data_IF_937717488515
#
_entry.id   IF_937717488515
#
_cell.length_a   1.000
_cell.length_b   1.000
_cell.length_c   1.000
_cell.angle_alpha   90.00
_cell.angle_beta   90.00
_cell.angle_gamma   90.00
#
_symmetry.space_group_name_H-M   'P 1'
#
loop_
_entity.id
_entity.type
_entity.pdbx_description
1 polymer ?
#
# COMPACT_ATOMS: atom_id res chain seq x y z
N UNK A 1 -44.31 5.26 5.24
CA UNK A 1 -43.70 6.25 5.73
C UNK A 1 -41.96 5.63 5.77
N UNK A 2 -41.57 6.30 4.88
CA UNK A 2 -39.90 6.04 4.67
C UNK A 2 -39.51 6.70 5.72
N UNK A 3 -38.09 6.03 6.09
CA UNK A 3 -37.42 6.80 7.23
C UNK A 3 -36.44 8.00 6.71
N UNK A 4 -36.56 9.05 7.05
CA UNK A 4 -35.72 10.33 6.72
C UNK A 4 -34.37 9.34 6.68
N UNK A 5 -33.50 8.45 7.44
CA UNK A 5 -32.63 8.14 7.49
C UNK A 5 -31.88 7.29 5.87
N UNK A 6 -33.25 6.43 5.67
CA UNK A 6 -32.98 5.31 3.93
C UNK A 6 -33.43 6.56 2.91
N UNK A 7 -33.79 8.06 2.87
CA UNK A 7 -33.91 9.16 2.16
C UNK A 7 -32.91 10.00 1.87
N UNK A 8 -31.47 9.97 3.40
CA UNK A 8 -30.28 10.19 3.17
C UNK A 8 -29.56 9.17 2.92
N UNK A 9 -29.44 7.98 2.82
CA UNK A 9 -28.66 7.04 2.84
C UNK A 9 -29.13 7.15 0.85
N UNK A 10 -30.15 6.71 0.50
CA UNK A 10 -30.31 7.25 -1.03
C UNK A 10 -29.93 8.33 -1.91
N UNK A 11 -30.28 9.70 -1.16
CA UNK A 11 -29.22 10.61 -1.91
C UNK A 11 -28.01 10.83 -1.46
N UNK A 12 -27.09 9.89 -0.61
CA UNK A 12 -26.12 10.01 -0.53
C UNK A 12 -25.13 9.39 -1.76
N UNK A 13 -25.78 7.81 -1.75
CA UNK A 13 -25.58 6.98 -2.63
C UNK A 13 -25.71 8.05 -4.39
N UNK A 14 -26.93 8.58 -4.60
CA UNK A 14 -26.97 9.39 -5.56
C UNK A 14 -26.14 10.58 -6.33
N UNK A 15 -25.51 11.36 -5.01
CA UNK A 15 -24.72 11.51 -4.91
C UNK A 15 -23.42 11.42 -5.31
N UNK A 16 -22.96 10.61 -4.97
CA UNK A 16 -21.66 9.50 -5.13
C UNK A 16 -21.85 8.90 -6.80
N UNK A 17 -23.12 8.59 -7.17
CA UNK A 17 -22.61 8.52 -8.15
C UNK A 17 -22.83 9.19 -9.02
N UNK A 18 -23.56 10.31 -8.64
CA UNK A 18 -23.38 11.91 -10.01
C UNK A 18 -22.19 12.46 -9.29
N UNK A 19 -21.31 12.28 -8.65
CA UNK A 19 -20.13 12.98 -8.28
C UNK A 19 -19.30 12.10 -9.49
N UNK A 20 -19.30 11.01 -9.78
CA UNK A 20 -18.79 11.03 -11.22
C UNK A 20 -18.88 12.04 -12.63
N UNK A 21 -18.48 13.28 -12.10
CA UNK A 21 -18.52 13.79 -13.23
C UNK A 21 -17.55 13.46 -14.39
N UNK A 22 -18.24 13.25 -15.56
CA UNK A 22 -17.58 12.86 -16.78
C UNK A 22 -16.30 13.88 -16.44
N UNK A 23 -14.98 13.53 -16.12
CA UNK A 23 -13.61 14.44 -16.10
C UNK A 23 -13.94 15.12 -17.94
N UNK A 24 -13.68 15.71 -18.15
CA UNK A 24 -13.56 15.53 -20.06
C UNK A 24 -13.29 14.84 -20.53
N UNK A 25 -13.47 14.22 -21.52
CA UNK A 25 -13.27 12.87 -22.16
C UNK A 25 -12.05 13.58 -23.33
N UNK A 26 -11.26 14.07 -22.73
CA UNK A 26 -10.02 14.24 -23.42
C UNK A 26 -9.61 12.55 -24.06
N UNK A 27 -10.71 12.20 -24.99
CA UNK A 27 -10.29 11.18 -26.24
C UNK A 27 -8.82 11.31 -26.32
N UNK A 28 -7.96 10.80 -25.39
CA UNK A 28 -6.55 10.77 -26.14
C UNK A 28 -6.49 9.95 -27.45
N UNK A 29 -6.74 10.63 -28.73
CA UNK A 29 -6.70 9.93 -29.83
C UNK A 29 -6.05 8.79 -29.60
N UNK A 30 -6.07 7.81 -30.38
CA UNK A 30 -5.90 6.73 -30.35
C UNK A 30 -4.21 6.48 -30.86
N UNK A 31 -3.97 7.23 -31.87
CA UNK A 31 -2.21 7.81 -32.13
C UNK A 31 -1.28 8.51 -30.77
N UNK A 32 -2.12 8.49 -30.08
CA UNK A 32 -1.62 9.43 -28.72
C UNK A 32 -0.98 8.10 -28.02
N UNK A 33 -1.67 7.53 -27.42
CA UNK A 33 -1.45 6.03 -26.29
C UNK A 33 -0.16 5.91 -26.24
N UNK A 34 0.10 4.95 -27.45
CA UNK A 34 1.56 4.65 -27.71
C UNK A 34 2.72 5.56 -27.06
N UNK A 35 2.38 6.70 -26.83
CA UNK A 35 3.32 7.74 -27.08
C UNK A 35 3.28 8.23 -25.69
N UNK A 36 2.65 8.33 -25.06
CA UNK A 36 2.03 8.41 -23.83
C UNK A 36 2.61 7.24 -23.02
N UNK A 37 2.58 5.72 -23.36
CA UNK A 37 3.48 4.71 -22.67
C UNK A 37 4.86 5.14 -23.00
N UNK A 38 5.23 5.39 -24.15
CA UNK A 38 6.48 5.37 -24.47
C UNK A 38 7.38 6.18 -23.42
N UNK A 39 6.97 7.49 -23.67
CA UNK A 39 7.24 8.97 -22.54
C UNK A 39 7.56 8.25 -21.17
N UNK A 40 6.37 7.66 -20.18
CA UNK A 40 6.03 6.68 -19.06
C UNK A 40 7.35 5.83 -18.82
N UNK A 41 7.43 4.83 -20.05
CA UNK A 41 8.82 4.18 -19.85
C UNK A 41 10.17 5.07 -20.00
N UNK A 42 10.57 5.64 -20.82
CA UNK A 42 11.46 6.22 -20.84
C UNK A 42 11.62 7.25 -19.71
N UNK A 43 10.17 8.13 -19.01
CA UNK A 43 11.17 8.10 -17.80
C UNK A 43 11.00 7.62 -16.58
N UNK A 44 10.74 6.03 -16.16
CA UNK A 44 10.88 5.70 -15.22
C UNK A 44 12.30 4.98 -15.52
N UNK A 45 12.89 4.21 -16.75
CA UNK A 45 14.32 4.32 -17.09
C UNK A 45 15.69 5.17 -16.22
N UNK A 46 14.84 6.54 -16.54
CA UNK A 46 16.01 7.55 -16.54
C UNK A 46 15.72 8.01 -14.84
N UNK A 47 14.85 7.92 -14.17
CA UNK A 47 14.58 7.86 -13.14
C UNK A 47 15.27 6.60 -12.10
N UNK A 48 15.27 5.58 -12.56
CA UNK A 48 15.96 4.23 -12.45
C UNK A 48 17.49 4.52 -12.47
N UNK A 49 18.35 5.19 -13.33
CA UNK A 49 18.95 5.13 -13.84
C UNK A 49 19.82 6.05 -13.19
N UNK A 50 19.11 7.07 -12.72
CA UNK A 50 20.01 8.05 -11.68
C UNK A 50 20.75 7.45 -10.16
N UNK A 51 21.36 6.59 -10.56
CA UNK A 51 21.35 5.60 -9.35
C UNK A 51 22.67 6.67 -8.49
N UNK A 52 22.90 6.56 -7.54
CA UNK A 52 24.27 7.56 -6.60
C UNK A 52 25.09 6.17 -5.99
N UNK A 53 26.29 6.55 -5.93
CA UNK A 53 27.62 5.84 -5.70
C UNK A 53 26.53 5.02 -4.61
N UNK A 54 26.20 5.89 -3.25
CA UNK A 54 25.37 5.64 -2.17
C UNK A 54 24.65 4.31 -2.44
N UNK A 55 23.28 4.34 -2.91
CA UNK A 55 22.83 3.48 -3.69
C UNK A 55 23.29 1.99 -4.34
N UNK A 56 24.06 2.76 -5.53
CA UNK A 56 24.16 1.09 -5.51
C UNK A 56 25.51 0.09 -4.59
N UNK A 57 26.18 0.69 -3.93
CA UNK A 57 27.06 0.41 -2.73
C UNK A 57 25.87 -0.75 -1.78
N UNK A 58 24.64 0.32 -1.49
CA UNK A 58 24.03 -0.41 -0.43
C UNK A 58 22.98 -1.45 -1.03
N UNK A 59 22.69 -1.10 -2.40
CA UNK A 59 22.12 -2.08 -2.90
C UNK A 59 22.87 -3.28 -3.01
N UNK A 60 24.17 -3.02 -3.95
CA UNK A 60 25.35 -4.27 -3.68
C UNK A 60 25.17 -5.53 -2.66
N UNK A 61 25.41 -4.81 -1.09
CA UNK A 61 25.81 -5.04 0.41
C UNK A 61 24.46 -5.50 0.15
N UNK A 62 22.67 -5.42 0.58
CA UNK A 62 21.79 -6.33 0.14
C UNK A 62 21.92 -7.24 -0.23
N UNK A 63 21.90 -7.34 -1.64
CA UNK A 63 22.10 -8.57 -2.40
C UNK A 63 22.89 -9.19 -1.97
N UNK A 64 24.14 -8.77 -1.68
CA UNK A 64 25.30 -10.20 -1.02
C UNK A 64 25.44 -11.06 -0.15
N UNK A 65 24.12 -9.67 1.04
CA UNK A 65 23.69 -10.63 2.70
C UNK A 65 22.75 -11.65 1.99
N UNK A 66 21.68 -11.38 1.25
CA UNK A 66 20.47 -12.11 0.78
C UNK A 66 20.88 -13.52 0.31
N UNK A 67 22.04 -13.29 -0.40
CA UNK A 67 22.27 -14.83 -1.29
C UNK A 67 23.15 -15.45 0.21
N UNK A 68 23.73 -15.28 0.96
CA UNK A 68 24.32 -16.01 2.15
C UNK A 68 23.20 -15.97 3.39
N UNK A 69 22.12 -15.40 3.41
CA UNK A 69 20.95 -15.97 4.56
C UNK A 69 20.55 -17.71 3.93
N UNK A 70 20.60 -17.79 2.47
CA UNK A 70 19.70 -18.80 1.91
C UNK A 70 20.04 -20.08 2.60
N UNK A 71 21.55 -19.80 3.23
CA UNK A 71 22.56 -20.92 3.59
C UNK A 71 22.24 -20.94 5.04
N UNK A 72 21.77 -20.14 5.84
CA UNK A 72 22.16 -19.91 7.26
C UNK A 72 20.50 -19.57 7.92
N UNK A 73 19.96 -20.41 8.68
CA UNK A 73 19.33 -20.28 9.72
C UNK A 73 17.50 -19.57 9.52
N UNK A 74 17.11 -19.87 10.50
CA UNK A 74 15.02 -20.47 10.26
C UNK A 74 13.78 -19.64 11.04
N UNK A 75 15.09 -18.77 12.07
CA UNK A 75 13.89 -17.75 12.88
C UNK A 75 13.37 -16.65 13.25
N UNK A 76 14.33 -15.95 12.13
CA UNK A 76 13.98 -14.28 12.50
C UNK A 76 13.67 -13.43 11.00
N UNK A 77 12.40 -12.49 11.08
CA UNK A 77 12.12 -11.71 10.03
C UNK A 77 13.36 -11.34 9.04
N UNK A 78 12.97 -11.67 7.95
CA UNK A 78 14.29 -11.34 6.78
C UNK A 78 14.15 -9.77 6.90
N UNK A 79 13.89 -8.71 7.08
CA UNK A 79 13.99 -7.38 7.47
C UNK A 79 15.31 -7.30 8.64
N UNK A 80 14.57 -8.20 9.37
CA UNK A 80 15.22 -7.33 11.08
C UNK A 80 16.52 -8.40 10.45
N UNK A 81 16.85 -9.38 10.18
CA UNK A 81 18.16 -10.33 9.96
C UNK A 81 18.96 -9.10 9.19
N UNK A 82 18.64 -8.62 8.11
CA UNK A 82 19.28 -7.89 7.13
C UNK A 82 19.87 -6.75 7.90
N UNK A 83 18.54 -6.08 8.67
CA UNK A 83 19.38 -4.36 9.31
C UNK A 83 20.56 -5.08 10.10
N UNK A 84 20.36 -6.35 11.16
CA UNK A 84 21.51 -7.04 11.91
C UNK A 84 23.02 -6.61 11.17
N UNK A 85 22.60 -7.18 9.71
CA UNK A 85 23.68 -7.47 8.97
C UNK A 85 24.66 -6.53 8.26
N UNK A 86 23.57 -5.60 7.83
CA UNK A 86 24.04 -4.01 8.03
C UNK A 86 25.16 -3.52 8.56
N UNK A 87 23.93 -3.49 9.86
CA UNK A 87 24.81 -3.34 11.19
C UNK A 87 26.18 -3.08 11.15
N UNK A 88 26.40 -4.87 11.01
CA UNK A 88 27.31 -5.31 11.21
C UNK A 88 28.89 -5.40 9.93
N UNK A 89 27.93 -4.72 9.27
CA UNK A 89 28.87 -4.27 8.15
C UNK A 89 29.49 -2.29 8.23
N UNK A 90 29.06 -1.81 9.07
CA UNK A 90 29.14 -0.59 9.21
C UNK A 90 28.10 0.18 9.17
N UNK A 91 26.88 0.08 8.05
CA UNK A 91 25.89 0.96 7.84
C UNK A 91 25.07 0.89 9.14
N UNK A 92 24.78 2.60 9.49
CA UNK A 92 23.37 2.61 10.42
C UNK A 92 21.99 2.78 9.66
N UNK A 93 21.85 0.98 10.10
CA UNK A 93 20.45 0.97 9.41
C UNK A 93 19.80 0.61 10.18
N UNK A 94 17.97 0.94 10.00
CA UNK A 94 16.98 0.95 10.69
C UNK A 94 16.00 0.07 10.10
N UNK A 95 14.88 -0.81 11.24
CA UNK A 95 13.38 -1.13 10.72
C UNK A 95 12.58 -0.10 10.89
N UNK A 96 12.86 0.65 9.87
CA UNK A 96 11.28 1.59 9.96
C UNK A 96 9.76 0.91 9.70
N UNK A 97 8.95 1.57 10.86
CA UNK A 97 7.52 0.61 10.29
C UNK A 97 6.60 2.35 10.61
N UNK A 98 5.86 2.19 9.39
CA UNK A 98 4.84 3.31 9.17
C UNK A 98 3.51 2.76 9.39
N UNK A 99 2.57 3.67 9.90
CA UNK A 99 1.08 3.32 10.15
C UNK A 99 0.65 4.50 10.01
N UNK A 100 -0.38 4.28 9.00
CA UNK A 100 -1.88 5.81 8.87
C UNK A 100 -3.24 5.07 9.23
N UNK A 101 -3.68 6.20 9.63
CA UNK A 101 -5.05 5.86 10.02
C UNK A 101 -6.01 6.44 8.51
N UNK A 102 -6.92 5.64 9.14
CA UNK A 102 -8.54 6.01 8.05
C UNK A 102 -8.61 6.86 7.90
N UNK A 103 -8.71 7.25 6.37
CA UNK A 103 -8.84 9.10 5.62
C UNK A 103 -9.99 9.06 4.72
N UNK A 104 -10.74 10.57 4.29
CA UNK A 104 -11.19 9.95 2.74
C UNK A 104 -10.64 9.51 1.78
N UNK A 105 -11.00 8.52 1.24
CA UNK A 105 -10.11 7.94 0.15
C UNK A 105 -8.85 6.67 0.19
N UNK A 106 -8.38 7.08 1.98
CA UNK A 106 -7.15 5.89 1.90
C UNK A 106 -7.93 5.32 3.34
N UNK A 107 -7.53 4.01 3.05
CA UNK A 107 -7.94 2.75 4.25
C UNK A 107 -6.70 3.03 4.96
N UNK A 108 -6.55 3.10 6.24
CA UNK A 108 -5.44 2.93 7.11
C UNK A 108 -4.85 1.42 7.15
N UNK A 109 -3.57 1.78 7.53
CA UNK A 109 -2.62 0.09 6.78
C UNK A 109 -1.26 0.66 7.66
N UNK A 110 -0.50 -0.61 8.16
CA UNK A 110 0.76 -0.49 8.00
C UNK A 110 1.93 -1.01 6.96
N UNK A 111 3.38 -0.87 7.30
CA UNK A 111 4.42 -1.47 6.10
C UNK A 111 5.42 -0.97 6.52
N UNK A 112 6.62 -2.04 6.88
CA UNK A 112 7.93 -1.98 7.32
C UNK A 112 8.83 -1.92 5.70
N UNK A 113 9.60 -1.24 6.29
CA UNK A 113 11.14 -1.42 5.15
C UNK A 113 12.13 -0.67 5.98
N UNK A 114 13.46 -1.06 6.03
CA UNK A 114 14.46 -0.65 6.08
C UNK A 114 14.93 0.90 5.86
N UNK A 115 15.31 1.57 6.22
CA UNK A 115 16.27 3.06 6.50
C UNK A 115 17.60 2.77 6.50
N UNK A 116 18.48 3.14 5.97
CA UNK A 116 19.69 3.70 6.11
C UNK A 116 20.22 4.98 6.06
N UNK A 117 20.96 5.68 7.23
CA UNK A 117 21.60 6.78 7.56
C UNK A 117 22.55 7.48 6.83
N UNK A 118 22.93 7.80 6.14
CA UNK A 118 24.24 8.08 5.72
C UNK A 118 24.87 9.68 6.06
N UNK A 119 25.65 9.60 6.89
CA UNK A 119 26.27 10.78 7.50
C UNK A 119 27.16 11.53 5.98
N UNK A 120 27.04 12.49 5.79
CA UNK A 120 27.74 13.25 5.06
C UNK A 120 29.57 13.18 5.70
N UNK A 121 30.41 13.25 4.69
CA UNK A 121 31.66 13.26 5.00
C UNK A 121 32.54 14.09 6.22
N UNK A 122 31.62 15.70 6.07
CA UNK A 122 32.23 16.67 6.67
C UNK A 122 31.05 17.26 8.00
N UNK A 123 30.08 16.79 7.62
CA UNK A 123 28.88 17.27 8.37
C UNK A 123 28.31 18.37 8.21
N UNK A 124 28.54 19.32 7.22
CA UNK A 124 28.31 20.50 6.47
C UNK A 124 26.61 20.34 5.73
N UNK A 125 26.48 18.69 5.39
CA UNK A 125 25.24 18.63 4.92
C UNK A 125 24.14 17.33 6.00
N UNK A 126 22.86 17.70 5.54
CA UNK A 126 22.30 17.30 6.58
C UNK A 126 22.13 15.67 6.18
N UNK A 127 21.31 15.10 7.04
CA UNK A 127 21.97 13.64 7.03
C UNK A 127 21.14 13.10 6.10
N UNK A 128 21.39 12.68 5.45
CA UNK A 128 20.53 11.46 3.55
C UNK A 128 20.18 9.78 4.22
N UNK A 129 18.93 10.08 3.58
CA UNK A 129 18.53 8.52 4.19
C UNK A 129 18.14 7.95 2.77
N UNK A 130 18.70 6.85 2.71
CA UNK A 130 18.07 5.71 1.97
C UNK A 130 16.83 5.18 2.20
N UNK A 131 15.96 4.62 1.56
CA UNK A 131 14.99 3.38 1.73
C UNK A 131 15.41 2.47 0.71
N UNK A 132 15.51 1.11 2.18
CA UNK A 132 15.58 -0.53 1.40
C UNK A 132 14.24 -0.90 1.82
N UNK A 133 13.60 -1.26 0.33
CA UNK A 133 12.27 -2.20 0.42
C UNK A 133 12.95 -3.53 -0.67
N UNK A 134 12.48 -4.54 -0.30
CA UNK A 134 12.90 -6.19 -0.64
C UNK A 134 11.72 -6.31 -1.72
N UNK A 135 10.71 -5.82 -1.18
CA UNK A 135 9.54 -6.53 -2.09
C UNK A 135 8.98 -5.15 -2.97
N UNK A 136 9.83 -4.71 -3.53
CA UNK A 136 9.40 -3.23 -4.40
C UNK A 136 8.45 -3.30 -5.10
N UNK A 137 8.70 -4.45 -6.09
CA UNK A 137 7.97 -4.73 -7.92
C UNK A 137 6.78 -5.16 -7.37
N UNK A 138 6.79 -5.99 -6.24
CA UNK A 138 5.05 -6.47 -5.63
C UNK A 138 4.23 -5.91 -5.33
N UNK A 139 4.93 -4.34 -4.71
CA UNK A 139 3.80 -3.42 -4.48
C UNK A 139 3.45 -2.36 -5.54
N UNK A 140 3.23 -3.35 -6.56
CA UNK A 140 2.96 -2.46 -8.21
C UNK A 140 2.39 -3.60 -8.83
N UNK A 141 1.99 -4.65 -8.57
CA UNK A 141 1.14 -5.39 -9.07
C UNK A 141 -0.12 -5.81 -9.40
N UNK A 142 -1.13 -5.81 -10.47
CA UNK A 142 -1.93 -5.33 -10.93
C UNK A 142 -2.74 -7.03 -11.15
N UNK A 143 -3.59 -7.61 -11.22
CA UNK A 143 -4.34 -8.67 -11.52
C UNK A 143 -4.92 -8.67 -12.85
N UNK A 144 -4.73 -7.81 -13.69
CA UNK A 144 -5.51 -7.67 -15.60
C UNK A 144 -4.61 -6.45 -15.96
N UNK A 145 -3.15 -6.67 -15.45
CA UNK A 145 -2.62 -5.34 -16.38
C UNK A 145 -2.78 -4.66 -17.91
N UNK A 146 -2.40 -4.16 -18.28
CA UNK A 146 -2.44 -3.62 -20.03
C UNK A 146 -1.10 -3.91 -19.90
N UNK A 147 -0.78 -4.39 -21.69
CA UNK A 147 1.28 -4.51 -21.63
C UNK A 147 1.75 -3.57 -21.45
N UNK A 148 1.03 -1.71 -22.13
CA UNK A 148 1.62 -1.11 -21.50
C UNK A 148 2.03 -0.97 -19.91
N UNK A 149 1.22 -1.17 -19.09
CA UNK A 149 1.67 -1.01 -17.60
C UNK A 149 2.60 -2.18 -16.92
N UNK A 150 2.22 -3.56 -17.91
CA UNK A 150 2.92 -4.78 -17.57
C UNK A 150 4.50 -4.37 -18.01
N UNK A 151 4.80 -4.03 -19.32
CA UNK A 151 6.36 -3.42 -19.13
C UNK A 151 6.80 -2.32 -18.53
N UNK A 152 5.81 -2.05 -17.83
CA UNK A 152 6.88 -0.65 -17.02
C UNK A 152 7.06 -1.35 -15.46
N UNK A 153 6.24 -2.21 -15.18
CA UNK A 153 6.35 -2.95 -14.30
C UNK A 153 7.40 -4.04 -13.88
N UNK A 154 7.40 -4.62 -15.11
CA UNK A 154 8.64 -5.57 -15.66
C UNK A 154 10.00 -5.03 -16.03
N UNK A 155 10.20 -3.44 -15.75
CA UNK A 155 11.77 -2.50 -15.21
C UNK A 155 12.15 -2.63 -13.97
N UNK A 156 10.73 -2.90 -12.81
CA UNK A 156 10.97 -2.36 -11.47
C UNK A 156 12.12 -3.25 -11.13
N UNK A 157 12.70 -2.89 -9.84
CA UNK A 157 13.84 -3.85 -9.51
C UNK A 157 12.99 -4.58 -8.48
N UNK A 158 13.14 -5.56 -7.79
CA UNK A 158 12.84 -6.60 -6.91
C UNK A 158 12.93 -6.00 -5.49
N UNK A 159 14.43 -5.31 -5.46
CA UNK A 159 14.74 -4.86 -4.17
C UNK A 159 15.25 -3.18 -4.77
N UNK A 160 14.41 -2.30 -3.81
CA UNK A 160 15.03 -0.90 -3.99
C UNK A 160 15.53 -0.20 -3.17
N UNK A 161 16.59 0.49 -3.79
CA UNK A 161 17.40 1.04 -2.67
C UNK A 161 17.39 2.63 -3.36
N UNK A 162 16.79 3.51 -2.41
CA UNK A 162 17.08 5.15 -2.72
C UNK A 162 16.89 5.78 -1.85
N UNK A 163 16.81 7.51 -2.62
CA UNK A 163 15.75 8.70 -2.10
C UNK A 163 14.26 8.55 -1.41
N UNK A 164 13.90 9.46 -1.05
CA UNK A 164 12.30 9.61 -0.85
C UNK A 164 11.76 10.44 -2.25
N UNK A 165 12.78 11.01 -2.60
CA UNK A 165 12.03 12.07 -3.74
C UNK A 165 12.23 11.46 -5.11
N UNK A 166 13.37 9.98 -5.16
CA UNK A 166 13.44 8.90 -6.58
C UNK A 166 12.13 8.09 -6.00
N UNK A 167 11.29 7.71 -5.01
CA UNK A 167 10.48 6.95 -4.76
C UNK A 167 9.54 7.74 -5.17
N UNK A 168 9.29 8.82 -4.49
CA UNK A 168 8.06 9.59 -4.93
C UNK A 168 7.50 9.74 -6.49
N UNK A 169 8.41 9.92 -6.75
CA UNK A 169 9.01 10.02 -8.59
C UNK A 169 8.16 8.60 -9.00
N UNK A 170 8.30 7.72 -8.66
CA UNK A 170 8.44 6.19 -9.22
C UNK A 170 6.94 5.49 -9.00
N UNK A 171 6.54 6.36 -7.58
CA UNK A 171 5.07 5.91 -7.22
C UNK A 171 4.51 7.30 -7.46
N UNK A 172 4.25 8.41 -8.28
CA UNK A 172 3.56 8.91 -8.92
C UNK A 172 2.98 8.59 -10.22
N UNK A 173 4.30 8.31 -10.82
CA UNK A 173 4.51 7.72 -12.93
C UNK A 173 3.43 6.57 -12.12
N UNK A 174 4.10 5.42 -11.52
CA UNK A 174 3.28 4.35 -11.61
C UNK A 174 1.80 3.95 -11.20
N UNK A 175 1.56 5.11 -10.38
CA UNK A 175 0.22 4.94 -9.85
C UNK A 175 -1.11 5.35 -10.82
N UNK A 176 -0.20 6.46 -11.51
CA UNK A 176 -0.87 7.16 -12.81
C UNK A 176 -1.02 5.59 -13.63
N UNK A 177 -0.42 5.58 -14.16
CA UNK A 177 -0.03 4.05 -15.08
C UNK A 177 -0.85 3.22 -14.63
N UNK A 178 -1.35 2.76 -13.43
CA UNK A 178 -1.94 1.85 -12.63
C UNK A 178 -3.96 2.23 -12.75
N UNK A 179 -4.02 3.53 -12.85
CA UNK A 179 -5.40 4.43 -12.89
C UNK A 179 -5.56 4.18 -14.49
N UNK A 180 -4.95 4.41 -15.02
CA UNK A 180 -4.80 3.85 -16.68
C UNK A 180 -5.32 2.60 -17.22
N UNK A 181 -4.09 1.78 -16.42
CA UNK A 181 -4.74 0.21 -16.93
C UNK A 181 -6.26 -0.17 -16.16
N UNK A 182 -5.92 -0.19 -14.90
CA UNK A 182 -7.24 -0.56 -14.43
C UNK A 182 -8.67 0.16 -15.42
N UNK A 183 -8.77 1.27 -15.51
CA UNK A 183 -9.65 2.10 -16.12
C UNK A 183 -9.96 1.60 -17.87
N UNK A 184 -8.89 1.31 -18.08
CA UNK A 184 -8.80 0.65 -20.13
C UNK A 184 -9.10 -0.86 -19.47
N UNK A 185 -9.28 -1.54 -18.23
CA UNK A 185 -9.83 -3.14 -18.71
C UNK A 185 -11.02 -2.83 -17.71
N UNK A 186 -11.60 -1.62 -17.36
CA UNK A 186 -13.35 -1.45 -16.81
C UNK A 186 -13.32 -2.22 -15.18
N UNK A 187 -11.67 -2.19 -14.52
CA UNK A 187 -11.60 -2.24 -13.28
C UNK A 187 -11.91 -1.28 -12.50
N UNK A 188 -12.69 -0.63 -11.19
CA UNK A 188 -12.40 0.23 -10.31
C UNK A 188 -10.99 0.22 -9.61
N UNK A 189 -10.74 1.37 -9.66
CA UNK A 189 -9.54 1.49 -8.76
C UNK A 189 -9.56 1.25 -7.23
N UNK A 190 -8.67 0.30 -7.04
CA UNK A 190 -8.89 0.42 -5.57
C UNK A 190 -8.05 1.39 -4.61
N UNK A 191 -8.16 1.52 -3.41
CA UNK A 191 -7.74 2.87 -2.61
C UNK A 191 -6.41 2.79 -2.67
N UNK A 192 -6.06 1.67 -2.22
CA UNK A 192 -4.51 0.85 -1.89
C UNK A 192 -4.05 1.13 -3.60
N UNK A 193 -4.24 1.62 -4.42
CA UNK A 193 -3.77 1.74 -5.58
C UNK A 193 -3.80 3.29 -6.03
N UNK A 194 -3.76 3.97 -4.77
CA UNK A 194 -3.55 5.54 -5.38
C UNK A 194 -2.34 6.08 -4.34
N UNK A 195 -1.71 7.36 -5.73
CA UNK A 195 -0.60 7.76 -5.28
C UNK A 195 -0.32 8.18 -3.26
N UNK A 196 -1.44 8.48 -2.49
CA UNK A 196 -1.88 8.62 -1.37
C UNK A 196 -1.16 8.01 -0.37
N UNK A 197 -2.07 6.30 -0.98
CA UNK A 197 -1.79 5.29 -0.26
C UNK A 197 -0.40 4.85 -0.48
N UNK A 198 -0.22 5.02 -2.08
CA UNK A 198 1.56 4.03 -1.59
C UNK A 198 2.79 5.03 -1.08
N UNK A 199 2.38 6.80 -1.14
CA UNK A 199 3.30 7.19 -0.68
C UNK A 199 3.40 7.34 0.97
N UNK A 200 1.84 7.14 1.55
CA UNK A 200 1.90 6.56 3.17
C UNK A 200 2.74 5.72 3.63
N UNK A 201 3.02 4.31 2.70
CA UNK A 201 3.59 3.08 3.09
C UNK A 201 5.51 3.79 3.55
N UNK A 202 5.89 4.51 2.70
CA UNK A 202 7.30 4.89 3.13
C UNK A 202 7.09 5.96 3.73
N UNK A 203 6.54 6.99 3.88
CA UNK A 203 6.43 8.74 4.00
C UNK A 203 5.75 8.95 5.41
N UNK A 204 4.76 8.03 5.62
CA UNK A 204 4.00 8.58 6.86
C UNK A 204 4.79 8.87 8.33
N UNK A 205 4.64 10.06 8.58
CA UNK A 205 5.51 10.18 9.94
C UNK A 205 6.73 10.60 9.51
N UNK A 206 7.18 10.81 8.51
CA UNK A 206 8.49 11.91 8.29
C UNK A 206 8.61 12.91 8.47
N UNK A 207 7.57 13.72 8.18
CA UNK A 207 7.73 15.32 8.00
C UNK A 207 7.72 15.67 9.68
N UNK A 208 7.89 15.15 11.15
CA UNK A 208 7.74 15.71 12.15
C UNK A 208 9.56 15.74 12.06
N UNK A 209 9.75 17.04 12.42
CA UNK A 209 11.04 17.95 12.75
C UNK A 209 12.33 17.37 12.76
N UNK A 210 13.22 17.72 12.47
CA UNK A 210 14.36 17.56 12.74
C UNK A 210 14.78 17.87 14.14
N UNK A 211 14.29 16.80 15.68
CA UNK A 211 14.96 17.25 16.99
C UNK A 211 14.05 16.43 17.68
N UNK A 212 13.06 15.43 17.17
CA UNK A 212 13.17 14.74 18.32
C UNK A 212 13.79 13.38 17.81
N UNK A 213 14.18 12.66 18.92
CA UNK A 213 15.53 12.03 18.77
C UNK A 213 14.49 10.46 18.68
N UNK A 214 15.37 9.83 17.50
CA UNK A 214 14.71 8.62 17.07
C UNK A 214 15.57 7.58 18.07
N UNK A 215 14.52 7.49 19.31
CA UNK A 215 15.13 6.57 20.24
C UNK A 215 13.92 5.25 19.31
N UNK A 216 14.94 4.14 19.34
CA UNK A 216 13.68 2.99 19.04
C UNK A 216 13.16 2.44 19.96
N UNK A 217 11.83 3.02 19.99
CA UNK A 217 11.04 2.05 20.99
C UNK A 217 10.68 0.92 20.38
N UNK A 218 11.64 -0.55 20.75
CA UNK A 218 11.44 -1.75 20.91
C UNK A 218 10.93 -1.76 22.47
N UNK A 219 9.29 -2.21 21.98
CA UNK A 219 8.82 -3.04 23.27
C UNK A 219 7.86 -1.70 23.95
N UNK A 220 6.53 -1.92 24.01
CA UNK A 220 5.79 -2.11 24.74
C UNK A 220 4.11 -2.11 24.05
N UNK A 221 3.46 -4.12 24.26
CA UNK A 221 2.42 -4.07 24.21
C UNK A 221 1.29 -3.42 24.74
N UNK A 222 0.95 -2.20 24.45
CA UNK A 222 -0.23 -1.15 25.05
C UNK A 222 -1.51 -1.52 23.91
N UNK A 223 -2.58 -2.01 24.74
CA UNK A 223 -3.70 -2.02 24.77
C UNK A 223 -4.82 -0.61 25.04
N UNK A 224 -4.16 -0.40 24.38
CA UNK A 224 -5.37 1.00 24.10
C UNK A 224 -6.43 0.64 24.27
N UNK A 225 -7.24 0.33 25.07
CA UNK A 225 -8.45 0.43 25.85
C UNK A 225 -9.59 0.92 25.09
N UNK A 226 -10.27 -0.01 24.05
CA UNK A 226 -11.58 0.40 23.20
C UNK A 226 -12.56 1.55 23.72
N UNK A 227 -13.13 2.66 23.62
CA UNK A 227 -14.19 3.48 23.92
C UNK A 227 -15.44 2.21 24.13
N UNK A 228 -16.67 3.13 24.80
CA UNK A 228 -17.31 2.10 25.26
C UNK A 228 -18.00 1.28 23.95
N UNK A 229 -19.01 0.35 23.49
CA UNK A 229 -19.70 0.12 22.83
C UNK A 229 -21.01 0.80 22.80
N UNK A 230 -21.71 1.23 22.03
CA UNK A 230 -23.30 1.54 22.20
C UNK A 230 -24.40 0.57 22.85
N UNK A 231 -25.01 0.68 23.71
CA UNK A 231 -25.97 0.23 24.26
C UNK A 231 -26.91 -0.85 23.74
N UNK A 232 -26.59 -2.14 24.14
CA UNK A 232 -27.22 -3.27 23.42
C UNK A 232 -29.02 -3.20 23.53
N UNK A 233 -29.78 -2.98 23.05
CA UNK A 233 -31.44 -3.26 23.29
C UNK A 233 -31.08 -4.79 23.48
N UNK A 234 -31.79 -4.86 25.05
CA UNK A 234 -32.21 -6.19 25.57
C UNK A 234 -32.89 -6.70 24.97
N UNK A 235 -33.43 -8.40 24.16
CA UNK A 235 -34.47 -8.51 24.31
C UNK A 235 -35.13 -9.19 25.91
N UNK A 236 -36.23 -8.82 25.51
CA UNK A 236 -37.18 -9.42 26.41
C UNK A 236 -37.64 -10.68 26.71
N UNK A 237 -36.96 -10.98 27.33
CA UNK A 237 -37.16 -13.11 27.67
C UNK A 237 -38.91 -13.40 28.23
N UNK A 238 -40.12 -13.01 27.15
CA UNK A 238 -41.20 -13.51 27.47
C UNK A 238 -41.09 -15.12 28.34
N UNK A 239 -41.10 -15.54 29.44
CA UNK A 239 -41.53 -16.99 29.68
C UNK A 239 -43.33 -17.17 30.22
N UNK A 240 -43.80 -17.77 29.53
CA UNK A 240 -44.84 -18.94 29.97
C UNK A 240 -45.16 -19.46 28.53
N UNK A 241 -45.11 -20.61 27.89
CA UNK A 241 -46.66 -21.77 28.04
C UNK A 241 -47.81 -21.59 26.86
N UNK A 242 -47.86 -22.59 25.92
CA UNK A 242 -48.95 -23.62 25.63
C UNK A 242 -49.44 -23.03 24.74
N UNK A 243 -50.06 -24.34 23.57
CA UNK A 243 -50.44 -24.36 22.87
C UNK A 243 -50.24 -24.62 21.15
N UNK A 244 -49.83 -25.89 20.68
CA UNK A 244 -50.67 -26.04 19.92
C UNK A 244 -51.01 -25.90 18.12
N UNK A 245 -50.66 -26.43 17.38
CA UNK A 245 -51.71 -26.70 16.11
C UNK A 245 -51.12 -26.44 15.00
N UNK A 246 -51.09 -26.66 13.67
CA UNK A 246 -51.06 -26.11 11.92
C UNK A 246 -49.56 -25.84 11.73
N UNK A 247 -48.99 -26.24 10.15
CA UNK A 247 -49.36 -27.05 9.75
C UNK A 247 -48.35 -27.34 8.36
N UNK A 248 -47.84 -28.92 8.17
CA UNK A 248 -47.55 -29.09 6.90
C UNK A 248 -47.80 -27.94 5.99
N UNK A 249 -46.11 -27.27 5.28
CA UNK A 249 -46.31 -27.87 3.77
C UNK A 249 -44.51 -27.33 3.09
N UNK A 250 -43.92 -27.67 2.23
CA UNK A 250 -43.01 -27.63 1.73
C UNK A 250 -41.54 -28.60 2.36
N UNK A 251 -41.78 -30.09 1.74
CA UNK A 251 -40.79 -30.88 1.25
C UNK A 251 -41.14 -31.09 0.13
N UNK A 252 -39.88 -31.81 -0.91
CA UNK A 252 -39.81 -32.20 -2.57
C UNK A 252 -40.08 -31.10 -3.69
N UNK A 253 -38.53 -30.43 -4.17
CA UNK A 253 -38.46 -30.65 -5.39
C UNK A 253 -36.89 -31.47 -5.29
N UNK A 254 -36.58 -32.49 -5.58
CA UNK A 254 -35.48 -32.95 -6.31
C UNK A 254 -35.43 -32.56 -7.73
N UNK A 255 -33.91 -32.22 -8.05
CA UNK A 255 -33.38 -32.34 -9.42
C UNK A 255 -33.26 -33.71 -9.71
N UNK A 256 -33.70 -34.19 -10.66
CA UNK A 256 -33.08 -35.33 -11.54
C UNK A 256 -32.53 -34.64 -12.90
N UNK A 257 -31.40 -35.28 -12.58
CA UNK A 257 -30.29 -35.40 -13.70
C UNK A 257 -31.13 -36.94 -15.04
N UNK A 258 -31.22 -36.28 -16.28
CA UNK A 258 -30.86 -36.83 -16.87
C UNK A 258 -30.58 -35.86 -18.58
#
# INVERSE_FOLDING_TARGET
>A
MSSLEEEILVQMVEDFIESESPSPIFSASSKCLPLIHHTQYLTLREILGSETQAESEVLESVLRQMRSKRVAEKTTSLKKWLVMRLKSNGYNASLCQTSWVTSLGCPGGDYEYIEITMRGENGDHPPSWLIVDMDFKSQFELARPTPAYKELTDTLPHVFVGTEDKLNKIISLLCSAAKQSLRERGLHIPPWRTATYMQSKWLAGRHRAPGENREAKAGAYGYSKWAPSPPMVKPKRGSLTRGSALSSQFSEMSINCC
#
